data_IF_304606972410
#
_entry.id   IF_304606972410
#
_cell.length_a   1.000
_cell.length_b   1.000
_cell.length_c   1.000
_cell.angle_alpha   90.00
_cell.angle_beta   90.00
_cell.angle_gamma   90.00
#
_symmetry.space_group_name_H-M   'P 1'
#
loop_
_entity.id
_entity.type
_entity.pdbx_description
1 polymer ?
#
# COMPACT_ATOMS: atom_id res chain seq x y z
N UNK A 1 9.55 -5.34 -7.25
CA UNK A 1 11.22 -6.02 -6.96
C UNK A 1 12.38 -4.91 -7.28
N UNK A 2 11.85 -3.68 -8.37
CA UNK A 2 12.50 -2.94 -8.22
C UNK A 2 13.92 -2.33 -7.75
N UNK A 3 14.73 -2.46 -7.60
CA UNK A 3 16.18 -1.72 -6.41
C UNK A 3 16.81 -1.10 -6.98
N UNK A 4 17.40 -0.14 -6.59
CA UNK A 4 18.22 1.04 -7.66
C UNK A 4 19.21 1.24 -6.86
N UNK A 5 20.60 0.37 -7.29
CA UNK A 5 21.95 0.81 -6.73
C UNK A 5 22.33 2.07 -6.37
N UNK A 6 21.86 3.56 -7.17
CA UNK A 6 22.13 4.35 -7.64
C UNK A 6 21.31 5.16 -6.50
N UNK A 7 20.36 5.12 -5.84
CA UNK A 7 19.48 5.72 -5.00
C UNK A 7 20.25 5.69 -3.24
N UNK A 8 19.73 6.83 -2.66
CA UNK A 8 20.88 6.40 -1.43
C UNK A 8 20.07 5.81 -0.11
N UNK A 9 18.75 5.81 -0.79
CA UNK A 9 17.88 5.02 0.27
C UNK A 9 17.66 3.85 -0.54
N UNK A 10 17.38 3.82 -1.71
CA UNK A 10 16.77 1.94 -1.85
C UNK A 10 18.17 1.15 -2.25
N UNK A 11 19.39 1.95 -2.43
CA UNK A 11 20.85 1.19 -2.27
C UNK A 11 21.24 -0.37 -1.75
N UNK A 12 20.18 -0.08 -0.14
CA UNK A 12 20.42 -1.23 0.41
C UNK A 12 19.08 -0.80 1.03
N UNK A 13 18.61 -1.87 1.13
CA UNK A 13 17.35 -2.47 2.23
C UNK A 13 16.83 -3.73 3.13
N UNK A 14 17.09 -3.35 4.26
CA UNK A 14 16.61 -4.08 5.49
C UNK A 14 16.05 -5.33 5.23
N UNK A 15 15.92 -6.69 5.90
CA UNK A 15 15.00 -8.18 5.76
C UNK A 15 14.04 -6.74 6.39
N UNK A 16 13.75 -6.37 7.77
CA UNK A 16 12.59 -5.70 8.41
C UNK A 16 11.44 -5.00 6.97
N UNK A 17 12.91 -4.12 6.28
CA UNK A 17 11.62 -2.83 5.56
C UNK A 17 11.50 -3.76 4.65
N UNK A 18 11.85 -5.25 3.80
CA UNK A 18 11.45 -6.03 2.91
C UNK A 18 10.10 -6.53 3.39
N UNK A 19 10.09 -7.07 4.32
CA UNK A 19 9.01 -7.80 4.87
C UNK A 19 7.77 -6.79 5.40
N UNK A 20 7.78 -5.43 5.48
CA UNK A 20 7.15 -4.63 5.65
C UNK A 20 6.31 -4.25 4.43
N UNK A 21 7.32 -4.29 3.44
CA UNK A 21 6.60 -3.65 1.91
C UNK A 21 5.96 -4.98 1.39
N UNK A 22 6.20 -6.34 1.66
CA UNK A 22 5.79 -7.33 1.10
C UNK A 22 4.24 -7.39 1.90
N UNK A 23 4.14 -7.47 2.81
CA UNK A 23 3.18 -7.44 3.81
C UNK A 23 1.74 -6.55 3.77
N UNK A 24 2.35 -5.05 2.90
CA UNK A 24 1.66 -3.72 3.15
C UNK A 24 0.96 -4.50 1.49
N UNK A 25 1.77 -4.54 0.46
CA UNK A 25 1.42 -5.26 -0.88
C UNK A 25 0.40 -6.51 -1.21
N UNK A 26 0.24 -7.18 -0.01
CA UNK A 26 -0.12 -8.43 0.18
C UNK A 26 -1.30 -8.37 0.70
N UNK A 27 -1.90 -7.12 2.01
CA UNK A 27 -2.84 -6.73 2.21
C UNK A 27 -3.65 -5.88 1.92
N UNK A 28 -2.73 -5.13 0.60
CA UNK A 28 -3.63 -4.43 0.03
C UNK A 28 -4.41 -5.09 -1.17
N UNK A 29 -3.93 -6.21 -1.82
CA UNK A 29 -4.30 -7.18 -2.60
C UNK A 29 -5.66 -7.74 -2.19
N UNK A 30 -5.36 -8.69 -0.65
CA UNK A 30 -6.74 -9.13 -0.09
C UNK A 30 -8.09 -8.38 -0.41
N UNK A 31 -7.41 -6.82 0.59
CA UNK A 31 -8.79 -6.06 0.32
C UNK A 31 -9.59 -5.56 -1.25
N UNK A 32 -8.89 -5.57 -1.72
CA UNK A 32 -8.93 -5.41 -3.35
C UNK A 32 -9.65 -6.46 -3.99
N UNK A 33 -9.16 -7.78 -3.72
CA UNK A 33 -10.20 -8.74 -3.83
C UNK A 33 -11.36 -9.12 -3.56
N UNK A 34 -11.58 -8.36 -2.31
CA UNK A 34 -13.04 -8.85 -1.28
C UNK A 34 -13.55 -7.72 -1.57
N UNK A 35 -13.28 -6.14 -2.00
CA UNK A 35 -14.04 -5.29 -2.98
C UNK A 35 -14.24 -5.65 -3.85
N UNK A 36 -13.75 -6.13 -4.96
CA UNK A 36 -13.53 -6.45 -6.45
C UNK A 36 -15.27 -7.45 -6.15
N UNK A 37 -15.35 -8.04 -5.39
CA UNK A 37 -16.28 -9.44 -4.85
C UNK A 37 -17.42 -9.01 -4.80
N UNK A 38 -17.66 -7.39 -3.80
CA UNK A 38 -18.24 -6.94 -3.62
C UNK A 38 -19.27 -5.69 -4.70
N UNK A 39 -18.57 -5.98 -5.80
CA UNK A 39 -18.96 -4.53 -6.96
C UNK A 39 -18.08 -3.56 -7.57
N UNK A 40 -17.14 -3.25 -6.52
CA UNK A 40 -16.34 -2.05 -6.39
C UNK A 40 -15.43 -2.67 -7.67
N UNK A 41 -15.32 -1.57 -8.90
CA UNK A 41 -14.65 -1.36 -10.33
C UNK A 41 -13.31 -1.40 -9.84
N UNK A 42 -12.17 -1.99 -10.25
CA UNK A 42 -10.75 -1.75 -10.27
C UNK A 42 -10.41 -0.78 -10.29
N UNK A 43 -11.21 0.47 -11.55
CA UNK A 43 -10.96 1.73 -11.82
C UNK A 43 -10.82 2.51 -10.62
N UNK A 44 -11.84 2.34 -9.80
CA UNK A 44 -12.17 2.98 -8.66
C UNK A 44 -10.95 2.46 -7.15
N UNK A 45 -11.10 1.21 -7.30
CA UNK A 45 -9.53 0.63 -6.54
C UNK A 45 -8.48 1.51 -6.93
N UNK A 46 -8.28 1.31 -8.08
CA UNK A 46 -6.75 1.76 -8.85
C UNK A 46 -6.68 3.41 -8.66
N UNK A 47 -7.67 4.02 -8.26
CA UNK A 47 -7.53 5.56 -8.19
C UNK A 47 -7.18 6.16 -6.56
N UNK A 48 -7.16 5.44 -5.62
CA UNK A 48 -7.46 5.34 -4.19
C UNK A 48 -5.71 5.73 -3.99
N UNK A 49 -5.69 6.68 -2.59
CA UNK A 49 -3.87 7.35 -2.76
C UNK A 49 -3.32 6.52 -1.95
N UNK A 50 -3.81 5.63 -1.26
CA UNK A 50 -3.22 4.62 -0.94
C UNK A 50 -2.18 3.67 -1.09
N UNK A 51 -2.44 3.21 -2.73
CA UNK A 51 -1.97 2.48 -3.75
C UNK A 51 -0.67 3.36 -3.89
N UNK A 52 -0.96 4.23 -4.59
CA UNK A 52 0.21 5.31 -4.75
C UNK A 52 1.29 5.44 -3.15
N UNK A 53 0.76 5.66 -2.12
CA UNK A 53 1.65 5.46 -0.49
C UNK A 53 2.35 4.36 -0.75
N UNK A 54 2.58 2.70 -1.03
CA UNK A 54 2.67 1.93 -0.71
C UNK A 54 4.09 2.06 -1.91
N UNK A 55 3.96 2.22 -3.17
CA UNK A 55 5.51 2.36 -3.42
C UNK A 55 6.60 3.59 -3.06
N UNK A 56 6.07 4.64 -1.90
CA UNK A 56 6.79 5.42 -1.16
C UNK A 56 7.64 4.38 0.09
N UNK A 57 7.42 3.23 -0.23
CA UNK A 57 7.62 2.28 0.92
C UNK A 57 9.73 2.58 0.63
N UNK A 58 9.68 2.05 -0.56
CA UNK A 58 10.75 2.04 -1.21
C UNK A 58 12.24 2.83 -1.02
N UNK A 59 11.44 4.39 -0.90
CA UNK A 59 12.46 5.75 -0.83
C UNK A 59 12.38 6.08 0.36
N UNK A 60 11.90 5.16 1.63
CA UNK A 60 11.36 6.02 2.98
C UNK A 60 12.57 5.27 3.91
N UNK A 61 13.47 6.14 4.77
CA UNK A 61 14.79 6.02 5.65
C UNK A 61 13.74 4.48 6.35
N UNK A 62 14.82 4.15 6.36
CA UNK A 62 14.53 2.88 7.55
C UNK A 62 13.85 2.95 8.46
N UNK A 63 14.23 4.47 9.50
CA UNK A 63 13.62 4.67 11.03
C UNK A 63 12.13 5.15 10.78
N UNK A 64 11.70 5.70 9.31
CA UNK A 64 10.72 6.37 9.41
C UNK A 64 9.91 4.83 8.40
N UNK A 65 10.49 3.92 7.82
CA UNK A 65 9.52 2.94 7.05
C UNK A 65 8.03 2.46 8.11
N UNK A 66 8.54 2.26 9.10
CA UNK A 66 7.43 1.84 10.46
C UNK A 66 6.31 2.56 10.34
N UNK A 67 6.69 3.54 10.51
CA UNK A 67 5.18 5.15 10.45
C UNK A 67 4.69 4.99 9.44
N UNK A 68 5.35 5.20 8.46
CA UNK A 68 4.84 5.39 7.06
C UNK A 68 3.93 3.92 6.65
N UNK A 69 4.33 2.98 7.19
CA UNK A 69 3.44 1.88 7.27
C UNK A 69 2.03 1.51 7.41
N UNK A 70 1.91 2.39 9.25
CA UNK A 70 0.62 2.25 10.01
C UNK A 70 -0.01 3.58 9.14
N UNK A 71 0.74 4.40 8.39
CA UNK A 71 -0.49 5.41 8.22
C UNK A 71 -0.97 4.79 6.42
N UNK A 72 -0.05 3.98 6.30
CA UNK A 72 -0.49 3.76 4.57
C UNK A 72 -2.00 2.50 5.01
N UNK A 73 -1.69 2.01 6.10
CA UNK A 73 -2.46 1.02 6.76
C UNK A 73 -3.76 1.24 7.26
N UNK A 74 -3.73 2.61 7.80
CA UNK A 74 -4.98 3.36 8.19
C UNK A 74 -5.74 3.96 7.49
N UNK A 75 -4.95 4.47 6.47
CA UNK A 75 -5.74 5.18 5.10
C UNK A 75 -6.22 4.12 3.99
N UNK A 76 -5.47 2.58 3.65
CA UNK A 76 -6.00 2.08 3.43
C UNK A 76 -7.65 1.30 3.80
N UNK A 77 -7.72 1.24 5.15
CA UNK A 77 -8.90 0.84 5.62
C UNK A 77 -9.67 1.95 5.68
N UNK A 78 -9.75 3.12 5.79
CA UNK A 78 -10.72 4.11 5.63
C UNK A 78 -10.97 3.96 4.17
N UNK A 79 -10.00 3.99 3.10
CA UNK A 79 -10.20 4.30 1.49
C UNK A 79 -11.51 2.98 1.26
N UNK A 80 -10.92 1.76 1.25
CA UNK A 80 -11.89 0.89 1.37
C UNK A 80 -13.07 0.67 2.01
N UNK A 81 -12.92 1.19 3.20
CA UNK A 81 -14.65 1.49 3.54
C UNK A 81 -15.43 2.37 3.15
N UNK A 82 -15.27 3.24 2.96
CA UNK A 82 -15.42 4.58 1.75
C UNK A 82 -16.27 3.82 0.47
N UNK A 83 -15.15 3.06 -0.10
CA UNK A 83 -15.63 2.37 -1.82
C UNK A 83 -16.70 1.73 -1.47
N UNK A 84 -16.90 1.02 -0.09
CA UNK A 84 -17.78 -0.03 -0.08
C UNK A 84 -19.32 0.05 0.53
N UNK A 85 -19.15 1.41 1.19
CA UNK A 85 -20.55 2.59 1.26
C UNK A 85 -20.98 3.13 0.31
N UNK A 86 -20.34 3.64 -0.50
CA UNK A 86 -20.76 3.80 -2.15
C UNK A 86 -20.90 2.88 -3.06
N UNK A 87 -20.51 1.77 -3.38
CA UNK A 87 -20.52 0.46 -3.70
C UNK A 87 -22.37 -0.01 -3.78
N UNK A 88 -22.50 0.07 -2.49
CA UNK A 88 -24.12 -0.35 -1.75
C UNK A 88 -25.36 0.83 -2.32
N UNK A 89 -24.56 2.14 -2.49
CA UNK A 89 -25.89 2.74 -2.98
C UNK A 89 -25.95 2.69 -4.90
#
# INVERSE_FOLDING_TARGET
LQQSAYDEVDTYTSIRKQLLMLSTILDFGKMETDAIKKGITSAKIGSIESRKMISKIKWTKEDQVEQLVKEITSKMQQEFADLLTEGTR
#
